data_IF_496237224217
#
_entry.id   IF_496237224217
#
_cell.length_a   1.000
_cell.length_b   1.000
_cell.length_c   1.000
_cell.angle_alpha   90.00
_cell.angle_beta   90.00
_cell.angle_gamma   90.00
#
_symmetry.space_group_name_H-M   'P 1'
#
loop_
_entity.id
_entity.type
_entity.pdbx_description
1 polymer ?
#
# COMPACT_ATOMS: atom_id res chain seq x y z
N UNK A 1 27.49 -18.59 7.29
CA UNK A 1 26.72 -17.83 7.48
C UNK A 1 25.72 -18.42 7.86
N UNK A 2 25.30 -17.97 9.37
CA UNK A 2 24.39 -18.48 10.14
C UNK A 2 23.17 -18.27 9.94
N UNK A 3 22.16 -19.48 9.85
CA UNK A 3 20.65 -19.57 9.45
C UNK A 3 19.89 -18.22 10.54
N UNK A 4 20.43 -17.86 11.38
CA UNK A 4 20.09 -16.70 12.16
C UNK A 4 20.17 -15.37 11.82
N UNK A 5 21.43 -15.27 10.85
CA UNK A 5 21.60 -13.91 9.67
C UNK A 5 20.34 -13.90 8.64
N UNK A 6 20.20 -15.21 7.72
CA UNK A 6 18.99 -15.37 7.29
C UNK A 6 17.85 -14.87 7.66
N UNK A 7 17.34 -15.75 8.62
CA UNK A 7 15.75 -15.01 8.61
C UNK A 7 16.23 -13.71 9.64
N UNK A 8 17.12 -12.75 10.11
CA UNK A 8 16.75 -11.65 10.13
C UNK A 8 16.87 -10.78 8.94
N UNK A 9 17.43 -11.28 7.82
CA UNK A 9 17.66 -10.31 6.41
C UNK A 9 16.01 -10.89 5.72
N UNK A 10 16.07 -11.73 5.78
CA UNK A 10 14.41 -11.96 5.14
C UNK A 10 13.52 -11.53 5.98
N UNK A 11 12.86 -11.32 8.13
CA UNK A 11 12.42 -10.41 8.27
C UNK A 11 12.52 -9.29 8.21
N UNK A 12 13.52 -8.67 7.66
CA UNK A 12 13.95 -7.25 7.49
C UNK A 12 13.38 -6.99 6.17
N UNK A 13 13.07 -8.29 5.38
CA UNK A 13 12.60 -7.85 3.45
C UNK A 13 11.06 -7.78 3.56
N UNK A 14 10.69 -8.75 4.37
CA UNK A 14 9.22 -8.61 4.82
C UNK A 14 8.28 -7.43 5.84
N UNK A 15 9.23 -6.96 6.40
CA UNK A 15 8.79 -5.41 7.22
C UNK A 15 8.57 -4.50 6.58
N UNK A 16 7.64 -3.59 5.70
CA UNK A 16 7.59 -2.38 5.25
C UNK A 16 8.25 -1.28 6.22
N UNK A 17 8.99 -0.83 5.96
CA UNK A 17 9.38 0.67 6.30
C UNK A 17 8.56 1.37 7.29
N UNK A 18 8.43 1.89 7.97
CA UNK A 18 7.73 3.21 8.51
C UNK A 18 7.32 4.49 7.67
N UNK A 19 6.38 4.72 7.11
CA UNK A 19 6.16 6.24 6.75
C UNK A 19 5.33 6.57 7.30
N UNK A 20 5.81 8.24 7.34
CA UNK A 20 5.35 9.44 7.57
C UNK A 20 5.46 10.72 6.47
N UNK A 21 4.01 11.06 5.79
CA UNK A 21 3.68 12.33 5.65
C UNK A 21 3.26 13.02 6.37
N UNK A 22 4.17 13.78 6.48
CA UNK A 22 4.51 15.17 7.63
C UNK A 22 4.76 14.48 8.84
N UNK A 23 3.79 14.99 9.93
CA UNK A 23 3.70 13.77 11.35
C UNK A 23 2.91 13.39 11.46
N UNK A 24 2.14 12.44 10.10
CA UNK A 24 1.14 11.68 10.20
C UNK A 24 1.83 10.03 9.48
N UNK A 25 1.64 9.13 10.61
CA UNK A 25 2.53 7.39 10.04
C UNK A 25 1.24 7.26 9.24
N UNK A 26 1.43 6.44 8.11
CA UNK A 26 1.05 5.69 6.93
C UNK A 26 1.00 4.35 7.79
N UNK A 27 -0.36 3.62 7.07
CA UNK A 27 -0.42 2.40 7.54
C UNK A 27 0.32 1.80 6.29
N UNK A 28 0.67 0.01 6.06
CA UNK A 28 1.60 -0.42 5.11
C UNK A 28 0.47 -0.61 3.60
N UNK A 29 0.90 -0.42 3.15
CA UNK A 29 -0.24 -0.82 1.52
C UNK A 29 -0.37 -2.24 1.48
N UNK A 30 -1.67 -2.64 1.28
CA UNK A 30 -2.42 -4.02 1.29
C UNK A 30 -3.10 -4.05 -0.06
N UNK A 31 -3.64 -4.86 -0.20
CA UNK A 31 -4.58 -5.06 -1.05
C UNK A 31 -6.08 -4.89 -0.24
N UNK A 32 -5.94 -4.52 1.00
CA UNK A 32 -7.36 -4.35 1.74
C UNK A 32 -7.11 -2.57 1.50
N UNK A 33 -6.07 -2.16 1.75
CA UNK A 33 -6.33 -0.52 1.69
C UNK A 33 -6.25 -0.38 -0.08
N UNK A 34 -6.08 -0.88 -1.08
CA UNK A 34 -6.00 -1.31 -2.48
C UNK A 34 -7.66 -0.89 -2.94
N UNK A 35 -8.54 -1.75 -2.07
CA UNK A 35 -10.12 -2.12 -1.96
C UNK A 35 -10.59 -0.76 -1.50
N UNK A 36 -10.20 -0.53 -0.52
CA UNK A 36 -10.52 0.82 -0.04
C UNK A 36 -10.83 2.22 -0.94
N UNK A 37 -9.38 2.20 -1.64
CA UNK A 37 -8.91 3.21 -2.94
C UNK A 37 -9.59 3.35 -4.16
N UNK A 38 -9.89 1.67 -4.21
CA UNK A 38 -11.30 1.35 -5.32
C UNK A 38 -12.90 2.04 -4.83
N UNK A 39 -12.97 1.83 -3.63
CA UNK A 39 -13.94 1.85 -3.50
C UNK A 39 -13.97 3.72 -3.09
N UNK A 40 -13.36 4.90 -2.71
CA UNK A 40 -13.62 6.19 -2.68
C UNK A 40 -13.58 6.43 -3.71
N UNK A 41 -12.89 6.23 -4.91
CA UNK A 41 -12.45 6.39 -6.19
C UNK A 41 -13.72 6.51 -7.34
N UNK A 42 -13.45 7.46 -8.56
CA UNK A 42 -14.40 7.63 -10.06
C UNK A 42 -13.31 7.33 -10.87
N UNK A 43 -13.88 7.28 -12.20
CA UNK A 43 -13.12 7.24 -13.07
C UNK A 43 -12.72 8.57 -13.66
N UNK A 44 -14.07 9.50 -13.23
CA UNK A 44 -13.57 11.15 -13.59
C UNK A 44 -13.03 11.67 -12.63
N UNK A 45 -12.14 10.85 -11.88
CA UNK A 45 -11.13 11.55 -10.83
C UNK A 45 -9.97 12.08 -10.98
N UNK A 46 -9.65 13.41 -10.53
CA UNK A 46 -8.16 13.48 -11.52
C UNK A 46 -6.92 12.44 -10.70
N UNK A 47 -5.64 12.40 -11.41
CA UNK A 47 -4.80 12.06 -10.81
C UNK A 47 -4.06 12.54 -9.67
N UNK A 48 -4.47 13.69 -8.90
CA UNK A 48 -4.31 14.91 -8.20
C UNK A 48 -5.11 14.05 -6.79
N UNK A 49 -6.58 14.13 -7.00
CA UNK A 49 -7.55 13.05 -6.18
C UNK A 49 -7.16 11.87 -5.46
N UNK A 50 -6.59 11.15 -6.38
CA UNK A 50 -5.61 9.51 -6.49
C UNK A 50 -4.41 9.97 -5.18
N UNK A 51 -3.65 10.57 -5.86
CA UNK A 51 -2.38 11.08 -4.46
C UNK A 51 -3.14 11.30 -3.24
N UNK A 52 -3.89 12.19 -2.61
CA UNK A 52 -4.62 12.92 -1.82
C UNK A 52 -5.45 11.37 -1.18
N UNK A 53 -6.17 11.13 -2.12
CA UNK A 53 -7.32 10.21 -1.12
C UNK A 53 -6.27 9.10 -0.85
N UNK A 54 -4.82 8.00 -0.98
CA UNK A 54 -4.00 7.47 -1.10
C UNK A 54 -3.43 7.48 0.13
N UNK A 55 -3.21 8.75 0.39
CA UNK A 55 -2.12 8.95 1.29
C UNK A 55 -3.44 9.08 2.63
N UNK A 56 -4.60 9.79 2.76
CA UNK A 56 -5.40 10.11 3.14
C UNK A 56 -5.87 8.91 3.99
N UNK A 57 -6.30 8.40 2.98
CA UNK A 57 -7.00 6.43 3.56
C UNK A 57 -5.62 5.75 4.02
N UNK A 58 -4.04 6.14 3.93
CA UNK A 58 -2.98 5.11 4.57
C UNK A 58 -3.42 5.71 6.17
N UNK A 59 -3.29 7.02 5.95
CA UNK A 59 -3.41 8.26 7.54
C UNK A 59 -4.49 7.34 8.80
N UNK A 60 -5.89 7.22 7.77
CA UNK A 60 -7.24 7.08 8.81
C UNK A 60 -6.57 5.09 8.73
N UNK A 61 -5.90 4.62 8.21
CA UNK A 61 -5.66 3.08 8.63
C UNK A 61 -5.08 2.87 9.94
N UNK A 62 -3.74 3.48 9.98
CA UNK A 62 -2.92 3.50 10.79
C UNK A 62 -3.27 4.55 12.46
N UNK A 63 -4.61 5.17 12.50
CA UNK A 63 -5.20 5.68 13.32
C UNK A 63 -6.29 4.74 13.87
N UNK A 64 -7.20 4.54 13.11
CA UNK A 64 -8.35 3.65 13.45
C UNK A 64 -9.02 2.77 11.87
N UNK A 65 -8.83 1.58 11.75
CA UNK A 65 -8.81 0.72 10.73
C UNK A 65 -10.60 0.81 10.83
N UNK A 66 -11.01 0.19 11.77
CA UNK A 66 -12.82 0.33 11.85
C UNK A 66 -13.47 2.01 11.23
N UNK A 67 -12.96 2.68 11.73
CA UNK A 67 -13.52 3.96 11.29
C UNK A 67 -12.86 4.79 9.50
N UNK A 68 -11.80 3.77 8.92
CA UNK A 68 -11.45 4.17 8.08
C UNK A 68 -12.35 3.31 7.05
N UNK A 69 -12.41 2.06 7.37
CA UNK A 69 -13.34 1.78 6.41
C UNK A 69 -15.13 1.99 6.46
N UNK A 70 -15.87 2.71 6.94
CA UNK A 70 -16.92 2.54 7.47
C UNK A 70 -16.75 3.99 6.50
N UNK A 71 -15.94 4.71 6.54
CA UNK A 71 -15.30 6.38 5.73
C UNK A 71 -15.45 5.65 4.45
N UNK A 72 -15.20 4.73 4.11
CA UNK A 72 -14.32 4.68 2.43
C UNK A 72 -15.67 4.12 2.17
N UNK A 73 -17.30 3.30 3.05
CA UNK A 73 -18.03 3.29 2.34
C UNK A 73 -19.36 4.21 2.43
N UNK A 74 -18.71 5.08 2.57
CA UNK A 74 -19.25 6.43 2.34
C UNK A 74 -18.73 7.69 1.17
N UNK A 75 -18.61 7.76 0.32
CA UNK A 75 -18.14 8.31 -1.13
C UNK A 75 -18.06 9.71 -0.90
N UNK A 76 -19.38 10.50 -0.56
CA UNK A 76 -19.39 11.81 -0.45
C UNK A 76 -19.20 12.10 0.94
N UNK A 77 -18.99 11.87 1.80
CA UNK A 77 -18.42 11.96 3.25
C UNK A 77 -17.02 11.68 3.10
N UNK A 78 -16.42 10.75 2.41
CA UNK A 78 -14.94 10.44 2.69
C UNK A 78 -14.44 11.61 1.46
N UNK A 79 -14.87 12.18 0.73
CA UNK A 79 -14.94 13.28 -0.29
C UNK A 79 -14.56 15.01 0.60
N UNK A 80 -15.17 14.88 1.42
CA UNK A 80 -16.02 15.88 2.52
C UNK A 80 -14.46 16.16 2.83
N UNK A 81 -14.21 14.76 3.71
CA UNK A 81 -13.58 14.61 4.71
C UNK A 81 -11.55 14.94 4.32
N UNK A 82 -11.44 14.35 2.49
CA UNK A 82 -10.43 14.37 1.99
C UNK A 82 -10.27 15.89 2.09
N UNK A 83 -10.59 16.90 1.08
CA UNK A 83 -11.29 17.92 0.80
C UNK A 83 -10.49 18.93 1.91
N UNK A 84 -11.22 19.01 2.84
CA UNK A 84 -11.20 19.79 4.62
C UNK A 84 -9.39 18.94 5.38
N UNK A 85 -9.14 17.89 4.86
CA UNK A 85 -7.96 17.71 5.26
C UNK A 85 -6.72 17.78 4.25
N UNK A 86 -6.90 17.95 2.83
CA UNK A 86 -5.96 18.61 2.15
C UNK A 86 -5.92 20.02 1.99
N UNK A 87 -6.74 21.16 2.45
CA UNK A 87 -6.63 22.75 2.79
C UNK A 87 -5.55 23.05 3.32
N UNK A 88 -4.60 22.80 3.74
CA UNK A 88 -3.34 23.22 4.23
C UNK A 88 -2.13 22.56 3.40
N UNK A 89 -2.77 22.00 2.29
CA UNK A 89 -1.75 21.30 1.60
C UNK A 89 -0.78 22.02 0.65
N UNK A 90 0.69 22.44 0.16
CA UNK A 90 1.03 23.00 -0.77
C UNK A 90 1.63 22.65 -1.69
N UNK A 91 2.28 23.07 -2.88
CA UNK A 91 2.52 22.24 -3.72
C UNK A 91 3.73 21.47 -3.52
N UNK A 92 4.36 21.66 -3.01
CA UNK A 92 5.60 20.98 -2.30
C UNK A 92 5.41 19.53 -1.22
N UNK A 93 4.22 19.94 -0.90
CA UNK A 93 3.65 18.62 -0.52
C UNK A 93 3.14 17.44 -1.37
N UNK A 94 2.73 18.01 -2.16
CA UNK A 94 1.79 17.58 -3.44
C UNK A 94 2.59 16.87 -3.92
N UNK A 95 3.76 17.30 -4.26
CA UNK A 95 5.28 16.35 -5.08
C UNK A 95 5.62 15.39 -4.36
N UNK A 96 5.54 15.95 -2.90
CA UNK A 96 6.06 14.67 -1.92
C UNK A 96 5.13 14.20 -2.23
N UNK A 97 4.10 13.57 -1.58
CA UNK A 97 3.32 12.55 -1.90
C UNK A 97 2.83 11.83 -3.02
N UNK A 98 3.16 12.62 -4.18
CA UNK A 98 3.58 11.76 -5.37
C UNK A 98 4.96 10.96 -5.59
N UNK A 99 5.46 11.27 -5.24
CA UNK A 99 6.88 10.14 -5.34
C UNK A 99 6.58 9.38 -4.03
N UNK A 100 6.25 9.64 -2.90
CA UNK A 100 6.09 8.72 -1.82
C UNK A 100 5.15 7.46 -2.62
N UNK A 101 3.98 7.71 -3.12
CA UNK A 101 3.00 6.91 -3.49
C UNK A 101 3.64 6.05 -4.90
N UNK A 102 4.59 6.65 -5.65
CA UNK A 102 4.96 5.99 -6.92
C UNK A 102 6.12 5.30 -5.94
N UNK A 103 6.47 5.02 -5.46
CA UNK A 103 7.80 4.73 -4.40
C UNK A 103 6.89 3.18 -3.86
N UNK A 104 5.72 3.54 -2.91
CA UNK A 104 5.01 2.46 -2.45
C UNK A 104 4.35 1.46 -3.54
N UNK A 105 4.09 2.02 -4.20
CA UNK A 105 3.25 1.13 -5.66
C UNK A 105 4.77 0.29 -6.28
N UNK A 106 5.30 1.23 -6.60
CA UNK A 106 6.46 0.70 -7.27
C UNK A 106 6.99 -0.45 -6.45
N UNK A 107 7.09 -1.14 -5.41
CA UNK A 107 7.62 -1.40 -3.88
C UNK A 107 6.51 -2.87 -4.55
N UNK A 108 5.45 -2.56 -4.34
CA UNK A 108 4.46 -3.41 -4.08
C UNK A 108 4.44 -4.62 -5.52
N UNK A 109 4.41 -3.89 -6.77
CA UNK A 109 4.20 -4.45 -8.10
C UNK A 109 5.54 -5.38 -7.92
N UNK A 110 7.54 -5.32 -7.53
CA UNK A 110 8.37 -5.52 -7.33
C UNK A 110 8.04 -6.54 -6.52
N UNK A 111 7.29 -6.68 -5.48
CA UNK A 111 7.06 -7.94 -4.39
C UNK A 111 6.65 -8.85 -4.99
N UNK A 112 5.76 -9.15 -6.01
CA UNK A 112 5.32 -10.06 -6.94
C UNK A 112 6.53 -11.34 -7.22
N UNK A 113 7.13 -12.28 -6.07
CA UNK A 113 7.60 -13.04 -6.57
C UNK A 113 7.25 -14.47 -7.68
N UNK A 114 7.48 -14.78 -8.62
CA UNK A 114 7.17 -15.87 -9.58
C UNK A 114 7.43 -17.24 -8.49
N UNK A 115 6.60 -18.07 -8.69
CA UNK A 115 6.80 -19.34 -7.73
C UNK A 115 7.18 -20.07 -9.04
N UNK A 116 9.03 -20.34 -8.36
CA UNK A 116 9.37 -21.32 -9.37
C UNK A 116 8.99 -22.74 -9.32
N UNK A 117 8.57 -23.39 -10.34
CA UNK A 117 7.65 -24.99 -10.05
C UNK A 117 9.07 -25.59 -9.28
N UNK A 118 9.14 -26.22 -8.55
CA UNK A 118 10.31 -27.63 -8.26
C UNK A 118 10.06 -28.44 -9.20
N UNK A 119 11.42 -27.98 -9.95
CA UNK A 119 11.52 -29.44 -11.13
C UNK A 119 11.86 -30.86 -10.25
N UNK A 120 10.92 -31.31 -9.63
CA UNK A 120 11.11 -32.51 -9.48
C UNK A 120 11.75 -33.64 -10.50
N UNK A 121 13.07 -34.29 -10.53
CA UNK A 121 13.18 -35.26 -11.83
C UNK A 121 11.87 -36.02 -11.94
N UNK A 122 11.25 -36.40 -12.77
CA UNK A 122 10.52 -37.65 -13.60
C UNK A 122 11.35 -38.88 -13.51
N UNK A 123 10.89 -39.46 -12.01
CA UNK A 123 11.79 -40.72 -12.09
C UNK A 123 11.41 -41.74 -12.88
N UNK A 124 12.53 -42.36 -13.62
CA UNK A 124 12.30 -43.02 -15.20
C UNK A 124 11.31 -44.43 -14.56
N UNK A 125 9.97 -44.81 -15.10
CA UNK A 125 8.96 -45.58 -15.43
C UNK A 125 9.86 -46.80 -15.25
N UNK A 126 10.44 -47.30 -14.04
CA UNK A 126 10.95 -49.09 -14.07
C UNK A 126 9.85 -49.76 -13.39
N UNK A 127 9.54 -51.04 -14.20
CA UNK A 127 9.42 -52.25 -14.40
C UNK A 127 7.99 -52.56 -13.62
N UNK A 128 7.02 -52.75 -14.81
CA UNK A 128 5.89 -53.87 -13.78
C UNK A 128 5.96 -54.86 -15.86
#
# INVERSE_FOLDING_TARGET
MSDQNLEAELNSAFVSPDRYFKDQRLAPYTEGSRLLLLQVRDDADSSIYFIWSFIYVHILLAKDRKTAIRLAWNKDEFREKLMEWSEDMTPEDRDTAGLMVAAILGEANKSRVAVIPDKKPIGDPGNA
#
